data_IF_871884267159
#
_entry.id   IF_871884267159
#
_cell.length_a   1.000
_cell.length_b   1.000
_cell.length_c   1.000
_cell.angle_alpha   90.00
_cell.angle_beta   90.00
_cell.angle_gamma   90.00
#
_symmetry.space_group_name_H-M   'P 1'
#
loop_
_entity.id
_entity.type
_entity.pdbx_description
1 polymer ?
#
# COMPACT_ATOMS: atom_id res chain seq x y z
N UNK A 1 6.50 27.60 9.29
CA UNK A 1 5.11 26.98 10.18
C UNK A 1 4.06 27.67 10.38
N UNK A 2 2.87 27.05 9.47
CA UNK A 2 1.39 27.95 9.82
C UNK A 2 0.74 27.23 11.38
N UNK A 3 -0.13 27.94 11.89
CA UNK A 3 -0.81 27.40 13.30
C UNK A 3 -1.72 25.88 13.29
N UNK A 4 -2.10 26.04 11.77
CA UNK A 4 -2.89 24.80 10.96
C UNK A 4 -2.01 23.81 11.44
N UNK A 5 -0.73 23.99 10.00
CA UNK A 5 0.60 22.46 10.18
C UNK A 5 1.26 22.18 11.65
N UNK A 6 0.77 22.89 12.51
CA UNK A 6 1.14 22.74 14.03
C UNK A 6 0.27 21.88 14.76
N UNK A 7 -0.94 22.06 14.57
CA UNK A 7 -2.38 21.62 14.79
C UNK A 7 -2.41 20.11 14.64
N UNK A 8 -2.50 20.11 13.10
CA UNK A 8 -2.30 18.60 12.92
C UNK A 8 -0.90 17.63 13.03
N UNK A 9 0.31 18.55 13.61
CA UNK A 9 1.52 17.55 14.02
C UNK A 9 0.86 17.53 15.30
N UNK A 10 0.20 18.05 16.39
CA UNK A 10 -0.73 17.59 17.53
C UNK A 10 -1.52 16.50 17.52
N UNK A 11 -2.35 16.47 16.59
CA UNK A 11 -3.50 15.80 16.30
C UNK A 11 -2.47 14.08 15.94
N UNK A 12 -1.70 13.97 15.41
CA UNK A 12 -1.00 13.22 14.86
C UNK A 12 -0.46 12.45 15.79
N UNK A 13 0.66 13.41 16.72
CA UNK A 13 1.08 12.43 17.68
C UNK A 13 0.26 11.81 18.44
N UNK A 14 -0.96 12.48 18.62
CA UNK A 14 -1.79 11.82 19.82
C UNK A 14 -2.49 10.34 19.17
N UNK A 15 -2.45 10.49 17.92
CA UNK A 15 -2.97 9.03 17.02
C UNK A 15 -1.98 7.93 17.34
N UNK A 16 -0.62 8.91 17.04
CA UNK A 16 0.36 7.75 17.26
C UNK A 16 0.54 6.91 18.77
N UNK A 17 0.43 7.35 19.59
CA UNK A 17 0.45 7.71 21.03
C UNK A 17 -1.34 6.52 21.78
N UNK A 18 -1.95 6.19 20.31
CA UNK A 18 -3.23 5.29 20.64
C UNK A 18 -4.34 6.40 21.27
N UNK A 19 -3.87 8.03 21.06
CA UNK A 19 -5.52 8.33 21.30
C UNK A 19 -6.47 8.85 20.58
N UNK A 20 -6.25 8.39 19.25
CA UNK A 20 -6.97 8.28 17.63
C UNK A 20 -8.29 7.52 18.24
N UNK A 21 -9.64 7.98 17.67
CA UNK A 21 -10.37 7.95 16.83
C UNK A 21 -10.51 6.71 15.79
N UNK A 22 -11.59 6.01 16.56
CA UNK A 22 -11.63 4.68 15.35
C UNK A 22 -11.43 4.98 13.77
N UNK A 23 -10.38 4.17 12.98
CA UNK A 23 -9.80 3.97 11.93
C UNK A 23 -8.98 5.20 11.80
N UNK A 24 -8.77 6.03 12.69
CA UNK A 24 -7.20 6.91 12.41
C UNK A 24 -6.29 5.71 12.43
N UNK A 25 -5.61 6.22 11.47
CA UNK A 25 -3.92 5.53 11.19
C UNK A 25 -3.01 6.22 11.80
N UNK A 26 -1.95 5.79 12.44
CA UNK A 26 -0.98 6.15 13.44
C UNK A 26 -0.14 5.96 11.94
N UNK A 27 1.12 6.45 11.32
CA UNK A 27 2.18 7.17 11.09
C UNK A 27 2.81 5.86 10.26
N UNK A 28 3.25 5.01 11.53
CA UNK A 28 3.56 3.16 10.79
C UNK A 28 2.30 2.88 10.13
N UNK A 29 1.11 3.05 10.76
CA UNK A 29 0.47 1.91 10.28
C UNK A 29 0.01 2.68 8.56
N UNK A 30 0.14 3.75 8.13
CA UNK A 30 0.03 4.32 7.02
C UNK A 30 1.09 4.48 5.76
N UNK A 31 2.09 4.27 6.54
CA UNK A 31 3.60 3.59 5.78
C UNK A 31 3.62 2.40 5.23
N UNK A 32 2.80 1.50 6.03
CA UNK A 32 2.80 0.12 6.24
C UNK A 32 1.86 0.03 5.05
N UNK A 33 0.69 0.77 5.05
CA UNK A 33 -0.58 0.47 4.22
C UNK A 33 0.37 1.27 2.07
N UNK A 34 0.70 1.75 2.82
CA UNK A 34 1.42 2.53 1.36
C UNK A 34 2.11 1.40 0.73
N UNK A 35 3.22 0.62 1.66
CA UNK A 35 4.41 -0.75 1.46
C UNK A 35 3.38 -1.82 0.71
N UNK A 36 2.37 -2.30 1.52
CA UNK A 36 1.77 -3.01 0.65
C UNK A 36 0.93 -2.51 -0.58
N UNK A 37 0.14 -1.61 -0.48
CA UNK A 37 -0.36 -0.99 -1.63
C UNK A 37 0.95 -1.21 -2.87
N UNK A 38 2.02 -0.95 -3.05
CA UNK A 38 2.95 -0.67 -4.09
C UNK A 38 3.35 -2.79 -4.06
N UNK A 39 3.50 -3.63 -3.13
CA UNK A 39 3.91 -4.44 -3.12
C UNK A 39 2.20 -5.77 -4.09
N UNK A 40 1.59 -5.02 -3.45
CA UNK A 40 0.03 -6.23 -4.29
C UNK A 40 0.05 -5.43 -5.50
N UNK A 41 0.54 -4.44 -6.55
CA UNK A 41 0.34 -3.60 -7.57
C UNK A 41 1.30 -4.31 -8.18
N UNK A 42 2.99 -4.56 -7.69
CA UNK A 42 3.61 -5.28 -8.26
C UNK A 42 3.67 -6.69 -8.47
N UNK A 43 3.11 -7.42 -7.80
CA UNK A 43 2.62 -8.90 -7.66
C UNK A 43 1.50 -9.16 -8.72
N UNK A 44 0.61 -8.28 -8.36
CA UNK A 44 -0.37 -8.45 -10.05
C UNK A 44 0.39 -8.32 -11.34
N UNK A 45 1.29 -7.21 -11.49
CA UNK A 45 1.79 -7.11 -12.61
C UNK A 45 2.56 -8.81 -13.11
N UNK A 46 3.61 -9.04 -11.93
CA UNK A 46 4.34 -10.12 -12.16
C UNK A 46 3.08 -11.31 -12.69
N UNK A 47 2.10 -11.97 -11.92
CA UNK A 47 1.10 -12.76 -12.32
C UNK A 47 0.87 -12.12 -13.70
N UNK A 48 0.58 -11.09 -14.06
CA UNK A 48 -0.15 -10.76 -15.37
C UNK A 48 1.01 -11.53 -16.56
N UNK A 49 2.16 -11.18 -16.57
CA UNK A 49 3.59 -11.28 -16.63
C UNK A 49 3.52 -13.15 -17.33
N UNK A 50 3.60 -13.62 -15.76
CA UNK A 50 3.59 -15.01 -15.83
C UNK A 50 2.16 -15.70 -17.06
N UNK A 51 1.22 -15.25 -16.81
CA UNK A 51 -0.06 -15.56 -17.45
C UNK A 51 0.01 -15.73 -18.75
N UNK A 52 0.69 -14.31 -19.08
CA UNK A 52 1.09 -14.39 -20.64
C UNK A 52 1.67 -15.23 -21.30
N UNK A 53 2.78 -15.76 -20.44
CA UNK A 53 4.15 -16.06 -20.59
C UNK A 53 3.05 -17.49 -20.70
N UNK A 54 2.77 -18.01 -20.06
CA UNK A 54 1.64 -19.88 -19.73
C UNK A 54 0.92 -20.25 -20.96
N UNK A 55 0.23 -18.83 -21.36
CA UNK A 55 -0.60 -18.95 -22.30
C UNK A 55 0.41 -18.94 -23.74
N UNK A 56 1.24 -18.61 -24.19
CA UNK A 56 2.28 -18.48 -24.81
C UNK A 56 2.29 -19.90 -25.11
N UNK A 57 3.10 -20.36 -24.07
CA UNK A 57 4.48 -21.73 -23.85
C UNK A 57 2.82 -22.65 -24.42
N UNK A 58 1.37 -22.49 -23.73
CA UNK A 58 0.58 -23.84 -24.26
C UNK A 58 0.76 -23.89 -25.84
N UNK A 59 -0.04 -22.71 -25.95
CA UNK A 59 -0.19 -22.72 -27.70
C UNK A 59 0.96 -23.29 -28.84
N UNK A 60 2.44 -22.61 -27.93
CA UNK A 60 3.36 -23.32 -29.20
C UNK A 60 3.34 -25.13 -28.87
N UNK A 61 3.08 -25.74 -27.81
CA UNK A 61 3.68 -26.87 -27.31
C UNK A 61 2.15 -27.29 -27.92
N UNK A 62 0.98 -26.92 -28.32
CA UNK A 62 -0.11 -27.58 -29.14
C UNK A 62 0.11 -27.70 -30.66
N UNK A 63 1.40 -27.24 -31.23
CA UNK A 63 1.65 -26.72 -32.81
C UNK A 63 2.81 -28.17 -33.12
#
# INVERSE_FOLDING_TARGET
MSAEGLRSWVKQDKIDRGEGGPGELTSAEHEELRRLRRQNLEQQKTIEVLKKATAFFARESDR
#
